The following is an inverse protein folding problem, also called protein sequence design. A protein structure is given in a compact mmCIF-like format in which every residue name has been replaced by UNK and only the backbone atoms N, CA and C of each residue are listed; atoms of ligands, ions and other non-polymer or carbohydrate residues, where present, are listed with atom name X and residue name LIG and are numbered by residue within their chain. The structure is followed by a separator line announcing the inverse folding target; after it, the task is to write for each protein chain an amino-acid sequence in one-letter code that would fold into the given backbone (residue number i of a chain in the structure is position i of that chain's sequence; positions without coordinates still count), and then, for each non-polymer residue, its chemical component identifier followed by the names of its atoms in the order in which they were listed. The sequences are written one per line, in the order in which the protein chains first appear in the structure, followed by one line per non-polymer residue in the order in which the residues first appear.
data_IF_217749485471
#
_entry.id   IF_217749485471
#
_cell.length_a   1.000
_cell.length_b   1.000
_cell.length_c   1.000
_cell.angle_alpha   90.00
_cell.angle_beta   90.00
_cell.angle_gamma   90.00
#
_symmetry.space_group_name_H-M   'P 1'
#
loop_
_entity.id
_entity.type
_entity.pdbx_description
1 polymer ?
#
# COMPACT_ATOMS: atom_id res chain seq x y z
N UNK A 1 22.49 19.15 -12.38
CA UNK A 1 21.62 17.33 -11.69
C UNK A 1 20.01 17.40 -11.79
N UNK A 2 19.87 16.71 -12.31
CA UNK A 2 18.29 16.42 -12.36
C UNK A 2 17.11 16.44 -10.45
N UNK A 3 16.90 17.31 -10.47
CA UNK A 3 16.09 17.23 -8.96
C UNK A 3 15.64 16.17 -8.23
N UNK A 4 15.24 15.06 -8.64
CA UNK A 4 15.27 13.93 -7.48
C UNK A 4 16.53 12.65 -7.71
N UNK A 5 17.77 12.93 -8.55
CA UNK A 5 18.21 11.55 -8.26
C UNK A 5 18.53 11.77 -6.65
N UNK A 6 18.52 10.31 -6.19
CA UNK A 6 18.91 9.96 -4.91
C UNK A 6 17.82 10.45 -3.90
N UNK A 7 17.07 10.83 -4.14
CA UNK A 7 16.09 11.10 -3.70
C UNK A 7 14.87 9.98 -2.81
N UNK A 8 14.81 9.62 -1.79
CA UNK A 8 13.88 8.59 -1.45
C UNK A 8 12.37 9.17 -0.89
N UNK A 9 11.55 7.31 -1.51
CA UNK A 9 10.14 7.88 -1.28
C UNK A 9 10.13 7.19 0.58
N UNK A 10 9.39 8.40 1.02
CA UNK A 10 9.32 8.78 2.56
C UNK A 10 7.72 8.00 3.24
N UNK A 11 6.94 8.21 1.96
CA UNK A 11 5.65 7.14 2.63
C UNK A 11 5.72 6.08 2.79
N UNK A 12 4.67 5.15 3.70
CA UNK A 12 4.82 3.55 3.40
C UNK A 12 3.86 3.66 1.96
N UNK A 13 4.96 1.77 1.68
CA UNK A 13 4.13 1.27 0.57
C UNK A 13 3.94 -0.14 0.72
N UNK A 14 3.01 -0.94 0.44
CA UNK A 14 2.97 -2.40 0.31
C UNK A 14 2.56 -2.07 -1.31
N UNK A 15 3.85 -2.98 -1.57
CA UNK A 15 4.30 -3.57 -3.46
C UNK A 15 3.20 -5.07 -3.33
N UNK A 16 2.59 -5.24 -4.38
CA UNK A 16 1.88 -6.88 -4.59
C UNK A 16 2.64 -6.64 -6.38
N UNK A 17 2.99 -7.61 -6.85
CA UNK A 17 3.16 -8.20 -8.45
C UNK A 17 2.89 -9.69 -8.33
N UNK A 18 2.55 -9.82 -9.13
CA UNK A 18 2.43 -11.36 -9.71
C UNK A 18 3.73 -12.02 -10.08
N UNK A 19 4.32 -13.48 -10.49
CA UNK A 19 5.32 -14.10 -10.61
C UNK A 19 5.52 -13.86 -12.17
N UNK A 20 4.43 -14.37 -12.73
CA UNK A 20 4.10 -14.14 -14.18
C UNK A 20 3.86 -12.73 -14.92
N UNK A 21 3.88 -11.32 -14.09
CA UNK A 21 3.84 -10.49 -14.36
C UNK A 21 4.97 -9.97 -15.66
N UNK A 22 4.76 -9.29 -16.60
CA UNK A 22 5.96 -9.42 -17.70
C UNK A 22 7.22 -8.07 -17.10
N UNK A 23 6.96 -7.11 -16.05
CA UNK A 23 7.18 -6.27 -15.52
C UNK A 23 8.35 -7.01 -14.65
N UNK A 24 7.75 -7.94 -13.65
CA UNK A 24 8.66 -8.66 -13.15
C UNK A 24 9.80 -9.60 -13.60
N UNK A 25 9.62 -9.89 -14.83
CA UNK A 25 10.95 -10.00 -15.48
C UNK A 25 11.23 -9.61 -16.85
N UNK A 26 11.29 -8.40 -16.19
CA UNK A 26 12.18 -7.22 -16.84
C UNK A 26 13.83 -7.36 -16.39
N UNK A 27 14.69 -7.22 -17.46
CA UNK A 27 16.13 -7.34 -16.75
C UNK A 27 16.42 -6.37 -15.48
N UNK A 28 17.18 -6.95 -14.28
CA UNK A 28 17.32 -5.88 -13.25
C UNK A 28 16.24 -5.89 -12.28
N UNK A 29 14.49 -5.71 -12.69
CA UNK A 29 13.58 -5.38 -11.98
C UNK A 29 13.57 -6.25 -10.72
N UNK A 30 13.37 -7.83 -11.14
CA UNK A 30 13.36 -8.93 -9.89
C UNK A 30 14.46 -8.50 -8.93
N UNK A 31 15.69 -8.48 -9.26
CA UNK A 31 16.88 -7.90 -8.73
C UNK A 31 16.77 -6.98 -7.54
N UNK A 32 16.14 -6.46 -8.25
CA UNK A 32 15.93 -4.78 -8.05
C UNK A 32 15.20 -4.67 -6.45
N UNK A 33 13.66 -5.21 -6.62
CA UNK A 33 12.75 -5.70 -5.60
C UNK A 33 13.35 -6.76 -4.70
N UNK A 34 13.59 -7.90 -5.22
CA UNK A 34 13.94 -9.05 -3.85
C UNK A 34 15.58 -8.63 -3.34
N UNK A 35 16.76 -8.40 -3.46
CA UNK A 35 18.01 -7.93 -3.36
C UNK A 35 18.32 -6.44 -2.32
N UNK A 36 17.01 -6.27 -2.19
CA UNK A 36 17.09 -4.85 -1.24
C UNK A 36 16.95 -3.75 -2.32
N UNK A 37 17.48 -3.29 -3.28
CA UNK A 37 17.87 -2.20 -4.05
C UNK A 37 16.01 -1.68 -3.62
N UNK A 38 14.99 -2.14 -3.58
CA UNK A 38 14.29 -1.36 -4.06
C UNK A 38 13.67 -0.63 -2.06
N UNK A 39 14.26 -1.47 -1.28
CA UNK A 39 13.92 -0.84 -0.11
C UNK A 39 14.98 0.24 0.36
N UNK A 40 15.97 0.45 -0.51
CA UNK A 40 16.80 0.72 -0.44
C UNK A 40 16.05 2.47 -0.87
N UNK A 41 15.09 2.80 -1.83
CA UNK A 41 14.76 3.47 -2.43
C UNK A 41 13.68 3.55 -1.43
N UNK A 42 12.96 2.66 -1.07
CA UNK A 42 11.37 2.86 -0.52
C UNK A 42 11.90 2.66 0.93
N UNK A 43 12.73 3.33 1.97
CA UNK A 43 13.01 3.00 3.34
C UNK A 43 11.63 2.10 4.02
N UNK A 44 10.49 2.76 3.95
CA UNK A 44 9.33 2.43 4.38
C UNK A 44 8.37 1.17 3.40
N UNK A 45 8.86 0.73 2.67
CA UNK A 45 8.34 -0.92 1.99
C UNK A 45 8.10 -1.46 3.04
N UNK A 46 6.45 -2.07 3.13
CA UNK A 46 6.65 -3.29 3.55
C UNK A 46 7.01 -4.54 2.47
N UNK A 47 7.12 -6.05 3.27
CA UNK A 47 7.44 -7.15 2.87
C UNK A 47 6.56 -6.96 1.40
N UNK A 48 7.55 -7.37 0.26
CA UNK A 48 7.17 -7.60 -1.11
C UNK A 48 6.01 -8.55 -1.08
N UNK A 49 5.07 -8.70 -1.79
CA UNK A 49 3.90 -10.04 -2.02
C UNK A 49 4.45 -9.96 -3.49
N UNK A 50 4.93 -11.59 -3.77
CA UNK A 50 5.21 -12.09 -4.97
C UNK A 50 3.72 -13.25 -5.23
N UNK A 51 2.78 -13.04 -5.79
CA UNK A 51 1.67 -13.67 -6.09
C UNK A 51 2.01 -14.78 -7.30
N UNK A 52 2.37 -15.71 -6.59
CA UNK A 52 2.21 -17.03 -7.64
C UNK A 52 1.63 -17.64 -8.34
N UNK A 53 1.44 -17.68 -9.61
CA UNK A 53 0.36 -18.19 -10.83
C UNK A 53 -0.39 -17.08 -11.43
N UNK A 54 0.12 -15.41 -10.67
CA UNK A 54 -0.82 -14.53 -11.39
C UNK A 54 0.40 -13.46 -12.02
N UNK A 55 -0.69 -13.57 -13.33
CA UNK A 55 0.33 -12.24 -14.55
C UNK A 55 0.07 -10.81 -14.15
N UNK A 56 -0.12 -10.14 -15.01
CA UNK A 56 -0.09 -8.79 -14.89
C UNK A 56 -1.45 -7.88 -14.07
N UNK A 57 -2.20 -8.76 -14.09
CA UNK A 57 -4.07 -8.26 -13.47
C UNK A 57 -4.50 -8.84 -11.81
N UNK A 58 -3.24 -8.81 -10.93
CA UNK A 58 -3.13 -9.57 -9.68
C UNK A 58 -4.75 -9.19 -9.10
N UNK A 59 -5.25 -7.63 -9.00
CA UNK A 59 -6.42 -7.24 -8.61
C UNK A 59 -7.73 -7.77 -9.14
N UNK A 60 -7.93 -8.57 -10.72
CA UNK A 60 -8.76 -9.18 -11.27
C UNK A 60 -8.47 -10.44 -10.85
N UNK A 61 -7.43 -11.43 -10.91
CA UNK A 61 -7.01 -12.63 -11.08
C UNK A 61 -7.47 -12.98 -9.70
N UNK A 62 -6.98 -12.41 -8.74
CA UNK A 62 -7.26 -13.10 -7.41
C UNK A 62 -7.79 -11.35 -6.38
N UNK A 63 -9.15 -11.23 -6.73
CA UNK A 63 -9.70 -10.08 -6.03
C UNK A 63 -9.37 -10.09 -4.41
N UNK A 64 -10.06 -11.10 -4.06
CA UNK A 64 -10.13 -11.20 -2.47
C UNK A 64 -9.07 -11.42 -1.69
N UNK A 65 -7.82 -12.06 -2.20
CA UNK A 65 -6.67 -11.37 -2.05
C UNK A 65 -5.98 -10.31 -1.60
N UNK A 66 -5.92 -9.56 -3.08
CA UNK A 66 -5.61 -8.46 -3.18
C UNK A 66 -6.56 -7.48 -1.94
N UNK A 67 -7.44 -7.71 -2.08
CA UNK A 67 -8.78 -6.90 -1.05
C UNK A 67 -7.86 -6.97 0.41
N UNK A 68 -7.74 -8.14 0.71
CA UNK A 68 -7.46 -8.43 1.73
C UNK A 68 -6.07 -7.71 2.31
N UNK A 69 -5.28 -7.85 1.30
CA UNK A 69 -3.74 -6.80 1.71
C UNK A 69 -4.39 -5.34 1.64
N UNK A 70 -4.99 -4.88 1.00
CA UNK A 70 -4.89 -3.07 1.14
C UNK A 70 -5.80 -3.16 2.50
N UNK A 71 -6.89 -3.72 2.89
CA UNK A 71 -7.57 -3.85 3.48
C UNK A 71 -6.75 -3.53 5.35
N UNK A 72 -5.69 -4.70 5.17
CA UNK A 72 -4.83 -5.15 6.31
C UNK A 72 -3.90 -4.02 6.22
N UNK A 73 -2.94 -3.30 4.97
CA UNK A 73 -2.33 -2.56 5.28
C UNK A 73 -2.88 -1.18 5.76
N UNK A 74 -3.85 -0.48 5.43
CA UNK A 74 -5.08 0.56 5.94
C UNK A 74 -4.94 0.41 7.46
N UNK A 75 -5.49 -0.80 7.89
CA UNK A 75 -5.87 -0.90 9.05
C UNK A 75 -4.68 -1.16 10.15
N UNK A 76 -3.58 -1.45 9.38
CA UNK A 76 -2.17 -1.24 10.15
C UNK A 76 -1.76 0.45 10.14
N UNK A 77 -1.84 1.13 9.22
CA UNK A 77 -1.86 2.44 9.34
C UNK A 77 -2.34 3.41 10.29
N UNK A 78 -4.04 2.77 10.48
CA UNK A 78 -4.69 3.35 11.31
C UNK A 78 -3.81 3.32 12.66
N UNK A 79 -3.81 1.96 12.86
CA UNK A 79 -3.41 2.11 14.84
C UNK A 79 -2.20 2.24 14.52
N UNK A 80 -1.35 2.37 13.99
CA UNK A 80 0.01 3.08 14.21
C UNK A 80 -0.09 5.03 14.01
N UNK A 81 -0.77 5.24 13.34
CA UNK A 81 -1.22 6.78 13.62
C UNK A 81 -1.59 6.88 14.94
N UNK A 82 -2.43 6.08 15.72
CA UNK A 82 -3.32 6.02 16.63
C UNK A 82 -2.87 5.30 18.36
N UNK A 83 -1.48 5.21 17.97
CA UNK A 83 -0.56 4.54 19.13
C UNK A 83 -1.02 6.10 20.43
N UNK A 84 -1.39 5.68 21.95
CA UNK A 84 -1.92 6.67 22.64
C UNK A 84 -0.67 7.59 23.39
N UNK A 85 0.71 7.15 22.85
CA UNK A 85 2.15 7.58 23.55
C UNK A 85 1.77 9.17 22.82
N UNK A 86 1.39 9.23 21.73
CA UNK A 86 2.05 10.86 20.79
C UNK A 86 0.42 11.53 20.58
N UNK A 87 -0.19 11.31 21.26
CA UNK A 87 -2.02 12.03 20.88
C UNK A 87 -2.29 12.20 22.07
N UNK A 88 -1.92 12.77 23.26
CA UNK A 88 -2.38 13.70 24.28
C UNK A 88 -3.17 15.17 23.60
N UNK A 89 -4.97 14.80 23.82
CA UNK A 89 -5.16 15.86 22.97
C UNK A 89 -5.78 15.85 21.23
N UNK A 90 -6.61 15.03 21.23
CA UNK A 90 -8.18 15.52 20.15
C UNK A 90 -8.83 14.47 19.75
N UNK A 91 -10.33 14.65 20.21
CA UNK A 91 -11.39 13.87 19.93
C UNK A 91 -11.54 12.43 18.43
N UNK A 92 -12.25 11.77 19.39
CA UNK A 92 -12.36 10.72 17.91
C UNK A 92 -13.59 10.71 16.58
N UNK A 93 -13.13 10.60 15.42
CA UNK A 93 -13.85 10.87 14.46
C UNK A 93 -14.21 9.05 13.78
N UNK A 94 -15.45 8.61 14.57
CA UNK A 94 -15.77 7.82 14.44
C UNK A 94 -16.97 7.63 13.04
N UNK A 95 -16.22 7.45 11.65
CA UNK A 95 -16.82 7.45 10.48
C UNK A 95 -17.54 6.03 10.03
N UNK A 96 -18.94 6.29 11.27
CA UNK A 96 -19.82 5.35 11.19
C UNK A 96 -21.70 5.62 11.31
N UNK A 97 -21.29 6.96 11.53
CA UNK A 97 -22.78 7.71 11.83
C UNK A 97 -23.37 7.68 10.55
N UNK A 98 -24.68 6.85 10.44
CA UNK A 98 -25.57 7.54 9.31
C UNK A 98 -26.49 8.45 9.30
N UNK A 99 -25.73 9.36 10.27
CA UNK A 99 -26.38 10.59 10.21
C UNK A 99 -26.18 11.87 8.96
N UNK A 100 -24.94 11.58 8.12
CA UNK A 100 -23.98 12.02 7.40
C UNK A 100 -24.96 11.59 6.27
N UNK A 101 -25.78 10.96 5.91
CA UNK A 101 -26.03 10.66 3.85
C UNK A 101 -27.37 11.08 4.13
N UNK A 102 -27.90 12.27 4.94
CA UNK A 102 -29.54 12.64 4.70
C UNK A 102 -29.63 14.06 3.84
N UNK A 103 -28.76 14.33 2.54
CA UNK A 103 -28.62 15.24 1.55
C UNK A 103 -28.27 14.66 -0.17
N UNK A 104 -28.73 13.47 -0.43
CA UNK A 104 -28.35 12.96 -1.89
C UNK A 104 -29.79 12.00 -2.16
N UNK A 105 -30.71 12.78 -2.36
CA UNK A 105 -32.04 12.54 -2.95
C UNK A 105 -32.64 13.75 -3.03
N UNK A 106 -32.66 15.06 -3.75
CA UNK A 106 -33.91 15.56 -4.29
C UNK A 106 -32.63 16.79 -5.34
N UNK A 107 -33.26 15.59 -6.36
CA UNK A 107 -33.48 16.29 -7.84
C UNK A 107 -32.84 15.28 -8.65
#
# INVERSE_FOLDING_TARGET
MAPWIGVKIQVPVKFIIGDQDINYHLPGLKEHILNGGFKKDVPRLEEVVVMGGVAHFPNQARPEEVSEHIFDFFKKLQFSTNNPKANSTTTSFDGNRVSDLAHLHAL
#
